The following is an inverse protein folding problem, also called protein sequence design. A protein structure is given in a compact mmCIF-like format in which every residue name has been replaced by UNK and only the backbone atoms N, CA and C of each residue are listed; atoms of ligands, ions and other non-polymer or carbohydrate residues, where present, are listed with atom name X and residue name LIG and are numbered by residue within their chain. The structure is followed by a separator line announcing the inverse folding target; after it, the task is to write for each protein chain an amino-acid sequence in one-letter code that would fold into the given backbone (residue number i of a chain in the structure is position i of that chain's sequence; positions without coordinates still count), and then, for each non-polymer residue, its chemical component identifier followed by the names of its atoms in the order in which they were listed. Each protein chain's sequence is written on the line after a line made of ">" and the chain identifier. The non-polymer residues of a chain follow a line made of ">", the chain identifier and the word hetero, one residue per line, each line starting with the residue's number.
data_IF_009849941804
#
_entry.id   IF_009849941804
#
_cell.length_a   1.000
_cell.length_b   1.000
_cell.length_c   1.000
_cell.angle_alpha   90.00
_cell.angle_beta   90.00
_cell.angle_gamma   90.00
#
_symmetry.space_group_name_H-M   'P 1'
#
loop_
_entity.id
_entity.type
_entity.pdbx_description
1 polymer ?
#
# COMPACT_ATOMS: atom_id res chain seq x y z
N UNK A 1 -13.30 -15.18 30.88
CA UNK A 1 -12.58 -13.91 29.90
C UNK A 1 -12.41 -14.61 28.52
N UNK A 2 -13.61 -13.50 27.86
CA UNK A 2 -13.79 -13.70 26.53
C UNK A 2 -14.87 -12.80 26.39
N UNK A 3 -14.17 -11.41 25.90
CA UNK A 3 -15.12 -10.41 25.64
C UNK A 3 -14.58 -9.32 25.39
N UNK A 4 -14.15 -9.19 24.07
CA UNK A 4 -14.49 -7.78 23.50
C UNK A 4 -14.31 -7.42 22.02
N UNK A 5 -14.65 -8.59 21.11
CA UNK A 5 -14.72 -8.56 19.64
C UNK A 5 -16.11 -8.21 19.16
N UNK A 6 -17.14 -8.72 20.17
CA UNK A 6 -18.38 -8.38 19.58
C UNK A 6 -19.29 -7.13 19.98
N UNK A 7 -19.13 -7.05 21.03
CA UNK A 7 -19.83 -5.46 21.42
C UNK A 7 -19.77 -4.25 20.84
N UNK A 8 -18.47 -4.27 20.13
CA UNK A 8 -17.58 -2.74 19.92
C UNK A 8 -18.18 -2.58 18.20
N UNK A 9 -18.92 -4.10 17.26
CA UNK A 9 -19.29 -3.84 16.43
C UNK A 9 -20.65 -4.08 16.26
N UNK A 10 -21.87 -3.63 17.31
CA UNK A 10 -23.22 -3.78 17.49
C UNK A 10 -23.94 -2.14 16.87
N UNK A 11 -22.81 -1.44 16.45
CA UNK A 11 -23.20 -0.13 16.28
C UNK A 11 -23.65 0.48 14.67
N UNK A 12 -23.25 -0.52 13.41
CA UNK A 12 -22.79 -0.46 12.45
C UNK A 12 -24.58 -0.94 11.65
N UNK A 13 -24.64 -0.05 10.72
CA UNK A 13 -25.95 -0.92 10.15
C UNK A 13 -25.68 -2.21 9.24
N UNK A 14 -25.98 -3.06 9.45
CA UNK A 14 -25.76 -4.75 8.88
C UNK A 14 -25.32 -4.30 7.33
N UNK A 15 -25.76 -3.52 6.47
CA UNK A 15 -25.08 -3.44 4.92
C UNK A 15 -23.91 -2.75 5.25
N UNK A 16 -22.95 -1.98 6.14
CA UNK A 16 -21.92 -1.26 6.84
C UNK A 16 -20.92 -2.18 6.75
N UNK A 17 -21.45 -3.38 7.90
CA UNK A 17 -20.67 -4.43 7.94
C UNK A 17 -20.31 -5.50 7.30
N UNK A 18 -21.30 -5.91 6.42
CA UNK A 18 -21.54 -6.72 4.90
C UNK A 18 -20.44 -6.56 4.04
N UNK A 19 -20.16 -4.69 3.74
CA UNK A 19 -19.13 -4.43 2.99
C UNK A 19 -17.94 -4.11 3.33
N UNK A 20 -17.87 -4.19 4.94
CA UNK A 20 -16.60 -3.77 5.05
C UNK A 20 -15.73 -5.28 5.61
N UNK A 21 -16.50 -6.50 5.46
CA UNK A 21 -16.11 -7.86 5.13
C UNK A 21 -15.94 -8.25 4.14
N UNK A 22 -16.46 -7.74 3.00
CA UNK A 22 -16.28 -7.71 1.73
C UNK A 22 -14.77 -7.33 1.39
N UNK A 23 -14.96 -6.14 1.35
CA UNK A 23 -13.70 -5.05 0.85
C UNK A 23 -12.67 -6.19 2.27
N UNK A 24 -12.21 -6.05 3.09
CA UNK A 24 -11.53 -7.06 3.92
C UNK A 24 -11.26 -8.57 3.42
N UNK A 25 -12.13 -8.97 3.01
CA UNK A 25 -11.84 -10.73 2.40
C UNK A 25 -11.52 -10.47 0.96
N UNK A 26 -11.79 -9.20 0.31
CA UNK A 26 -11.10 -9.04 -1.30
C UNK A 26 -9.77 -8.65 -1.52
N UNK A 27 -9.24 -7.53 -0.38
CA UNK A 27 -8.05 -6.97 0.26
C UNK A 27 -7.50 -8.51 0.11
N UNK A 28 -7.80 -8.97 1.46
CA UNK A 28 -6.66 -10.26 1.66
C UNK A 28 -6.16 -11.25 0.65
N UNK A 29 -6.81 -11.35 -0.12
CA UNK A 29 -6.39 -12.24 -1.54
C UNK A 29 -5.46 -11.63 -2.16
N UNK A 30 -5.39 -10.21 -2.49
CA UNK A 30 -4.43 -9.61 -2.98
C UNK A 30 -3.37 -9.65 -2.08
N UNK A 31 -3.04 -9.28 -0.47
CA UNK A 31 -2.08 -9.72 0.73
C UNK A 31 -1.25 -10.84 0.65
N UNK A 32 -2.25 -12.10 0.12
CA UNK A 32 -2.01 -13.54 0.04
C UNK A 32 -1.05 -13.54 -1.04
N UNK A 33 -1.51 -13.30 -2.34
CA UNK A 33 -0.99 -13.38 -3.57
C UNK A 33 0.59 -12.81 -3.03
N UNK A 34 0.93 -12.05 -2.57
CA UNK A 34 1.78 -11.25 -2.11
C UNK A 34 3.17 -11.81 -1.35
N UNK A 35 2.15 -12.46 0.03
CA UNK A 35 3.02 -13.34 0.78
C UNK A 35 4.14 -14.67 -0.24
N UNK A 36 3.11 -15.26 -0.80
CA UNK A 36 3.16 -16.30 -2.32
C UNK A 36 4.88 -16.25 -2.89
N UNK A 37 4.51 -14.31 -3.05
CA UNK A 37 6.09 -14.21 -3.70
C UNK A 37 7.11 -14.33 -2.79
N UNK A 38 7.17 -14.67 -1.48
CA UNK A 38 8.38 -14.30 -0.29
C UNK A 38 9.21 -13.86 -0.70
N UNK A 39 9.16 -12.49 -0.92
CA UNK A 39 10.10 -11.35 -1.30
C UNK A 39 10.70 -11.23 0.07
N UNK A 40 11.83 -10.89 -0.55
CA UNK A 40 13.27 -10.73 1.01
C UNK A 40 12.71 -9.24 1.93
N UNK A 41 12.07 -9.94 3.14
CA UNK A 41 11.98 -8.62 4.12
C UNK A 41 13.11 -7.77 3.93
N UNK A 42 12.98 -6.21 4.38
CA UNK A 42 14.19 -4.94 4.10
C UNK A 42 14.25 -4.84 2.79
N UNK A 43 13.67 -5.47 1.97
CA UNK A 43 14.14 -4.97 0.12
C UNK A 43 12.72 -4.10 -0.12
N UNK A 44 11.55 -4.42 -0.02
CA UNK A 44 10.34 -4.10 -0.02
C UNK A 44 9.28 -3.23 0.85
N UNK A 45 8.65 -2.71 0.27
CA UNK A 45 7.23 -2.58 0.56
C UNK A 45 5.84 -2.20 0.37
N UNK A 46 5.00 -2.07 0.61
CA UNK A 46 3.62 -2.46 -0.18
C UNK A 46 3.20 -0.93 -0.40
N UNK A 47 2.86 -0.26 -1.36
CA UNK A 47 2.59 1.21 -0.92
C UNK A 47 1.35 1.59 -1.90
N UNK A 48 1.04 2.75 -1.70
CA UNK A 48 -0.20 3.53 -1.98
C UNK A 48 -1.10 3.03 -1.92
N UNK A 49 -2.40 2.62 -2.85
CA UNK A 49 -3.55 1.78 -2.86
C UNK A 49 -3.59 0.49 -1.53
N UNK A 50 -2.55 0.02 -1.57
CA UNK A 50 -2.35 -1.19 -0.53
C UNK A 50 -2.07 -0.91 1.24
N UNK A 51 -1.45 0.07 1.03
CA UNK A 51 -1.30 0.36 2.56
C UNK A 51 -2.63 0.72 3.06
N UNK A 52 -3.96 1.55 2.17
CA UNK A 52 -5.13 2.00 2.39
C UNK A 52 -5.76 0.81 2.74
N UNK A 53 -5.38 -0.18 1.95
CA UNK A 53 -6.52 -1.64 1.98
C UNK A 53 -6.39 -2.87 2.79
N UNK A 54 -4.79 -2.63 3.54
CA UNK A 54 -4.69 -3.30 4.67
C UNK A 54 -5.56 -3.15 6.09
N UNK A 55 -5.50 -1.46 6.16
CA UNK A 55 -6.26 -0.76 6.84
C UNK A 55 -7.93 -0.51 6.74
N UNK A 56 -8.53 -1.43 5.92
CA UNK A 56 -9.54 -1.44 5.68
C UNK A 56 -10.56 -0.01 5.30
N UNK A 57 -9.58 1.23 4.83
CA UNK A 57 -10.40 2.20 4.29
C UNK A 57 -10.61 2.04 3.02
N UNK A 58 -10.62 0.96 2.19
CA UNK A 58 -11.26 0.69 0.79
C UNK A 58 -10.41 -0.20 0.53
N UNK A 59 -12.11 -0.84 -0.68
CA UNK A 59 -11.52 -1.97 -2.02
C UNK A 59 -10.31 -1.58 -2.58
N UNK A 60 -9.35 -2.63 -2.79
CA UNK A 60 -8.23 -2.32 -3.75
C UNK A 60 -7.97 -3.37 -5.18
N UNK A 61 -7.82 -2.96 -5.84
CA UNK A 61 -7.57 -3.89 -7.44
C UNK A 61 -6.45 -4.18 -7.47
N UNK A 62 -5.16 -3.76 -7.21
CA UNK A 62 -3.86 -4.33 -7.29
C UNK A 62 -2.99 -3.69 -6.56
N UNK A 63 -2.04 -4.18 -6.13
CA UNK A 63 -0.70 -4.03 -5.32
C UNK A 63 0.32 -3.40 -5.70
N UNK A 64 0.81 -2.30 -5.18
CA UNK A 64 2.10 -1.65 -5.86
C UNK A 64 3.28 -2.06 -4.84
N UNK A 65 4.15 -2.42 -5.04
CA UNK A 65 5.66 -2.38 -4.29
C UNK A 65 6.80 -1.61 -4.54
N UNK A 66 7.12 -0.89 -4.03
CA UNK A 66 8.40 -0.12 -3.76
C UNK A 66 9.80 -1.39 -3.35
N UNK A 67 10.77 -1.25 -4.02
CA UNK A 67 11.87 -2.21 -4.00
C UNK A 67 13.23 -1.52 -3.86
N UNK A 68 14.01 -1.92 -3.08
CA UNK A 68 15.18 -1.80 -3.09
C UNK A 68 16.10 -1.74 -4.82
N UNK A 69 17.13 -1.12 -5.09
CA UNK A 69 17.62 -1.34 -6.49
C UNK A 69 18.32 -2.53 -6.90
N UNK A 70 19.14 -3.03 -5.54
CA UNK A 70 19.09 -4.56 -5.68
C UNK A 70 18.40 -6.01 -6.01
N UNK A 71 17.15 -5.52 -4.90
CA UNK A 71 15.98 -6.15 -5.31
C UNK A 71 15.32 -6.15 -6.92
N UNK A 72 15.41 -5.06 -7.10
CA UNK A 72 14.68 -4.70 -8.85
C UNK A 72 15.91 -5.03 -9.84
N UNK A 73 17.07 -5.14 -9.97
CA UNK A 73 18.03 -5.50 -10.76
C UNK A 73 18.29 -7.53 -10.83
N UNK A 74 17.75 -7.85 -9.96
CA UNK A 74 17.21 -9.16 -9.60
C UNK A 74 16.43 -9.35 -9.98
N UNK A 75 14.87 -8.96 -9.93
CA UNK A 75 13.98 -9.22 -10.60
C UNK A 75 13.63 -9.05 -12.10
N UNK A 76 14.40 -7.60 -12.64
CA UNK A 76 14.37 -7.72 -14.18
C UNK A 76 15.07 -8.16 -15.03
N UNK A 77 16.00 -9.35 -14.32
CA UNK A 77 16.44 -10.64 -15.64
C UNK A 77 15.33 -11.88 -15.86
N UNK A 78 14.53 -12.02 -14.71
CA UNK A 78 13.39 -12.86 -14.87
C UNK A 78 11.89 -12.09 -15.60
N UNK A 79 11.75 -11.10 -14.90
CA UNK A 79 10.35 -9.89 -15.78
C UNK A 79 10.73 -9.21 -16.20
N UNK A 80 10.32 -8.85 -17.35
CA UNK A 80 10.74 -7.58 -18.44
C UNK A 80 10.04 -6.48 -17.61
N UNK A 81 10.85 -5.21 -17.64
CA UNK A 81 10.08 -4.12 -17.36
C UNK A 81 9.47 -3.52 -18.62
N UNK A 82 8.10 -3.05 -18.17
CA UNK A 82 7.06 -2.42 -18.87
C UNK A 82 7.32 -0.87 -18.63
N UNK A 83 7.61 -0.35 -19.94
CA UNK A 83 8.17 1.18 -20.01
C UNK A 83 6.73 2.09 -20.61
N UNK A 84 6.78 3.34 -19.91
CA UNK A 84 5.88 4.42 -20.90
C UNK A 84 6.99 5.76 -20.49
N UNK A 85 6.07 6.69 -21.32
CA UNK A 85 6.97 8.00 -20.90
C UNK A 85 6.90 8.78 -19.23
N UNK A 86 6.19 8.20 -18.81
CA UNK A 86 6.00 8.28 -17.33
C UNK A 86 6.69 7.91 -16.42
N UNK A 87 6.70 6.02 -16.25
CA UNK A 87 7.02 5.13 -15.32
C UNK A 87 7.82 3.80 -15.90
N UNK A 88 8.73 3.59 -15.49
CA UNK A 88 9.53 1.90 -15.26
C UNK A 88 8.75 1.24 -14.25
N UNK A 89 7.89 -0.23 -14.85
CA UNK A 89 7.48 -1.31 -13.48
C UNK A 89 7.80 -2.62 -14.15
N UNK A 90 7.81 -3.35 -13.03
CA UNK A 90 7.91 -5.13 -13.56
C UNK A 90 6.33 -5.60 -13.21
N UNK A 91 5.84 -6.22 -13.97
CA UNK A 91 4.40 -7.23 -13.57
C UNK A 91 5.29 -8.16 -13.21
N UNK A 92 5.24 -8.43 -11.52
CA UNK A 92 5.61 -9.35 -11.05
C UNK A 92 4.80 -10.84 -11.32
N UNK A 93 3.50 -10.35 -10.97
CA UNK A 93 2.28 -11.30 -10.60
C UNK A 93 1.04 -10.26 -11.21
N UNK A 94 -0.10 -11.45 -11.85
CA UNK A 94 -1.55 -10.61 -12.08
C UNK A 94 -1.76 -9.73 -10.79
N UNK A 95 -2.04 -8.52 -11.17
CA UNK A 95 -2.30 -7.30 -10.41
C UNK A 95 -1.75 -7.04 -8.92
N UNK A 96 0.38 -7.54 -9.68
CA UNK A 96 0.54 -7.04 -8.77
C UNK A 96 1.93 -6.25 -9.48
N UNK A 97 2.52 -5.06 -9.40
CA UNK A 97 3.01 -4.47 -9.59
C UNK A 97 4.68 -3.73 -8.82
N UNK A 98 5.66 -4.29 -9.19
CA UNK A 98 7.15 -3.10 -8.85
C UNK A 98 7.78 -2.01 -9.43
N UNK A 99 8.25 -1.52 -8.24
CA UNK A 99 8.76 0.01 -8.75
C UNK A 99 9.85 0.09 -8.17
N UNK A 100 10.76 0.98 -8.26
CA UNK A 100 11.82 1.13 -7.45
C UNK A 100 12.13 2.89 -7.68
N UNK A 101 13.43 3.48 -6.70
CA UNK A 101 13.58 4.64 -7.23
C UNK A 101 13.43 5.50 -8.31
N UNK A 102 14.19 4.59 -9.08
CA UNK A 102 14.01 4.87 -10.76
C UNK A 102 13.07 4.74 -11.87
N UNK A 103 11.83 4.00 -10.79
CA UNK A 103 10.67 3.97 -11.74
C UNK A 103 10.19 5.06 -12.22
N UNK A 104 10.09 5.72 -11.69
CA UNK A 104 9.30 7.54 -12.07
C UNK A 104 10.29 8.23 -12.41
N UNK A 105 10.12 8.83 -13.92
CA UNK A 105 10.57 9.77 -14.75
C UNK A 105 10.69 11.12 -14.17
N UNK A 106 10.58 11.46 -13.01
CA UNK A 106 10.08 12.94 -12.70
C UNK A 106 11.85 12.97 -11.66
N UNK A 107 11.47 14.66 -10.63
CA UNK A 107 12.26 14.89 -10.08
C UNK A 107 11.78 14.67 -8.97
N UNK A 108 13.18 14.60 -7.91
CA UNK A 108 12.56 14.41 -6.90
C UNK A 108 13.25 15.91 -6.16
N UNK A 109 12.42 15.84 -5.23
CA UNK A 109 12.54 17.23 -4.34
C UNK A 109 13.25 16.96 -2.78
N UNK A 110 14.02 17.89 -2.87
CA UNK A 110 14.82 17.31 -1.21
C UNK A 110 13.95 16.49 0.17
N UNK A 111 12.92 16.56 -0.01
CA UNK A 111 11.82 16.56 1.47
C UNK A 111 11.46 14.93 0.69
N UNK A 112 11.17 14.89 -0.48
CA UNK A 112 10.67 13.45 -0.65
C UNK A 112 11.23 12.40 -0.05
N UNK A 113 10.13 11.71 0.84
CA UNK A 113 10.17 10.40 1.51
C UNK A 113 11.18 9.51 0.23
N UNK A 114 13.05 9.29 0.55
CA UNK A 114 13.30 8.23 -0.54
C UNK A 114 12.68 6.52 -0.37
N UNK A 115 12.47 6.01 -1.34
CA UNK A 115 12.17 4.37 -1.38
C UNK A 115 12.67 3.64 -0.24
N UNK A 116 14.41 4.31 -0.02
CA UNK A 116 14.93 3.43 1.02
C UNK A 116 14.38 3.53 2.70
N UNK A 117 13.52 5.31 2.85
CA UNK A 117 13.30 5.65 4.07
C UNK A 117 11.75 5.29 4.16
N UNK A 118 10.86 4.69 2.63
CA UNK A 118 9.75 3.98 2.95
C UNK A 118 9.62 2.77 3.16
N UNK A 119 10.85 2.26 2.53
CA UNK A 119 11.23 0.43 3.29
C UNK A 119 11.29 0.70 4.40
N UNK A 120 12.56 0.75 4.74
CA UNK A 120 12.94 1.01 6.36
C UNK A 120 11.71 1.23 7.18
N UNK A 121 10.72 2.56 7.30
CA UNK A 121 9.85 3.17 8.19
C UNK A 121 8.88 1.97 8.40
N UNK A 122 8.21 1.13 7.26
CA UNK A 122 7.22 0.60 7.11
C UNK A 122 6.55 0.02 7.87
N UNK A 123 5.48 -0.01 8.35
CA UNK A 123 4.73 -0.51 9.54
C UNK A 123 4.55 -2.31 8.93
N UNK A 124 4.54 -2.78 9.92
CA UNK A 124 4.90 -4.18 9.70
C UNK A 124 2.82 -5.14 10.18
N UNK A 125 2.33 -5.80 9.11
CA UNK A 125 0.47 -5.78 9.28
C UNK A 125 0.57 -6.98 8.65
N UNK A 126 0.20 -8.00 9.59
CA UNK A 126 0.32 -9.41 9.28
C UNK A 126 1.27 -10.12 8.29
N UNK A 127 2.40 -9.59 8.66
CA UNK A 127 4.35 -10.37 8.05
C UNK A 127 4.24 -9.54 7.23
N UNK A 128 3.89 -7.96 6.67
CA UNK A 128 3.64 -7.56 5.28
C UNK A 128 4.26 -6.50 5.23
N UNK A 129 5.56 -5.72 5.00
CA UNK A 129 5.36 -4.17 5.13
C UNK A 129 4.65 -3.15 4.24
N UNK A 130 3.59 -2.32 4.75
CA UNK A 130 2.67 -1.33 4.15
C UNK A 130 3.98 0.17 4.40
N UNK A 131 4.07 1.06 3.63
CA UNK A 131 4.68 2.08 3.79
C UNK A 131 3.67 2.96 4.65
N UNK A 132 4.34 3.87 5.63
CA UNK A 132 3.19 4.49 6.75
C UNK A 132 2.13 5.16 5.68
N UNK A 133 1.01 5.42 6.40
CA UNK A 133 -0.48 6.22 5.72
C UNK A 133 -0.07 7.63 5.69
N UNK A 134 0.70 8.44 6.67
CA UNK A 134 1.37 9.67 6.25
C UNK A 134 2.37 9.93 4.73
N UNK A 135 3.18 9.14 4.90
CA UNK A 135 3.85 9.01 3.34
C UNK A 135 2.91 9.46 2.55
N UNK A 136 2.01 8.28 2.76
CA UNK A 136 0.83 8.10 1.59
C UNK A 136 0.14 9.49 1.10
N UNK A 137 -0.16 10.08 2.31
CA UNK A 137 -0.96 11.23 2.59
C UNK A 137 0.04 12.36 1.82
N UNK A 138 1.66 12.43 2.05
CA UNK A 138 2.18 13.19 1.44
C UNK A 138 2.26 13.02 0.22
N UNK A 139 2.59 12.18 -0.40
CA UNK A 139 2.65 11.22 -1.74
C UNK A 139 1.32 12.33 -2.83
N UNK A 140 0.38 11.50 -2.53
CA UNK A 140 -1.34 12.07 -2.64
C UNK A 140 -1.38 13.10 -2.72
N UNK A 141 -0.98 14.30 -1.60
CA UNK A 141 -1.26 15.62 -1.62
C UNK A 141 -0.55 16.49 -2.72
N UNK A 142 0.55 15.98 -2.67
CA UNK A 142 1.99 16.13 -3.77
C UNK A 142 1.39 16.37 -5.17
N UNK A 143 1.11 15.10 -5.64
CA UNK A 143 0.81 14.94 -7.04
C UNK A 143 -0.93 15.25 -7.11
N UNK A 144 -1.35 15.48 -6.00
CA UNK A 144 -2.74 15.83 -6.01
C UNK A 144 -3.66 15.49 -7.76
N UNK A 145 -3.89 13.85 -7.80
CA UNK A 145 -4.62 13.31 -8.91
C UNK A 145 -6.32 13.12 -8.73
N UNK A 146 -7.00 13.67 -9.43
CA UNK A 146 -8.11 13.17 -9.32
C UNK A 146 -8.82 12.46 -8.56
N UNK A 147 -8.82 10.81 -9.06
CA UNK A 147 -8.41 10.20 -8.32
C UNK A 147 -8.42 9.98 -6.21
N UNK A 148 -7.46 10.54 -6.30
CA UNK A 148 -6.80 11.15 -4.99
C UNK A 148 -7.21 11.28 -3.88
N UNK A 149 -8.16 12.28 -4.18
CA UNK A 149 -8.74 13.35 -3.80
C UNK A 149 -9.75 12.57 -2.24
N UNK A 150 -10.31 11.60 -2.56
CA UNK A 150 -11.52 10.71 -1.70
C UNK A 150 -10.08 9.87 -0.82
N UNK A 151 -9.14 9.52 -1.25
CA UNK A 151 -7.97 8.79 -0.81
C UNK A 151 -7.11 9.50 0.23
N UNK A 152 -7.49 10.63 0.04
CA UNK A 152 -6.85 11.93 1.16
C UNK A 152 -7.61 12.06 2.10
N UNK A 153 -9.05 12.43 2.32
CA UNK A 153 -9.99 12.30 2.90
C UNK A 153 -10.24 11.07 3.74
N UNK A 154 -10.19 9.77 3.13
CA UNK A 154 -10.45 8.85 4.40
C UNK A 154 -8.57 8.76 4.84
N UNK A 155 -7.68 9.18 4.64
CA UNK A 155 -6.43 8.89 4.97
C UNK A 155 -6.57 10.32 6.30
N UNK A 156 -6.71 11.06 6.06
CA UNK A 156 -7.03 12.10 7.35
C UNK A 156 -8.16 11.88 8.53
N UNK A 157 -9.30 11.40 7.76
CA UNK A 157 -9.73 10.84 9.05
C UNK A 157 -9.67 10.00 9.85
N UNK A 158 -8.99 8.57 8.78
CA UNK A 158 -8.22 7.80 9.51
C UNK A 158 -7.27 8.13 10.72
N UNK A 159 -6.39 8.76 10.37
CA UNK A 159 -5.25 9.26 11.33
C UNK A 159 -5.42 10.64 12.39
N UNK A 160 -6.60 11.01 11.71
CA UNK A 160 -7.19 12.16 13.19
C UNK A 160 -7.99 10.92 13.80
N UNK A 161 -8.77 9.86 13.69
CA UNK A 161 -9.18 9.15 14.65
C UNK A 161 -8.05 7.81 15.71
N UNK A 162 -6.85 7.83 14.95
CA UNK A 162 -5.83 6.67 15.85
C UNK A 162 -5.17 7.59 16.27
N UNK A 163 -4.66 9.39 16.44
CA UNK A 163 -3.44 10.06 16.83
C UNK A 163 -4.37 10.40 18.19
N UNK A 164 -5.13 10.00 18.70
CA UNK A 164 -6.14 10.84 20.24
C UNK A 164 -5.80 9.04 20.77
N UNK A 165 -4.73 8.28 20.91
CA UNK A 165 -4.14 7.54 21.77
C UNK A 165 -3.27 8.04 22.66
#
# INVERSE_FOLDING_TARGET
>A
MLSTSQEEFSLYPQNNYNYLMDTKSHNNKLFQKVKELNLPSGEYAITSSGSMGVRNLRKINDVDIITTKELWDQLIKKFPAIKNEFLAKINLAENIDVLYSGSYYREYEPNDPTVYDQIKNADIIDELPFIRLETVLYLKKKYTRDKDIKDIELIENYLKENSIS
#
